data_IF_761199672887
#
_entry.id   IF_761199672887
#
_cell.length_a   1.000
_cell.length_b   1.000
_cell.length_c   1.000
_cell.angle_alpha   90.00
_cell.angle_beta   90.00
_cell.angle_gamma   90.00
#
_symmetry.space_group_name_H-M   'P 1'
#
loop_
_entity.id
_entity.type
_entity.pdbx_description
1 polymer ?
#
# COMPACT_ATOMS: atom_id res chain seq x y z
N UNK A 1 -101.13 36.73 -14.82
CA UNK A 1 -100.16 37.97 -13.87
C UNK A 1 -99.01 37.43 -12.87
N UNK A 2 -98.00 37.58 -13.46
CA UNK A 2 -96.94 38.06 -13.72
C UNK A 2 -95.52 37.17 -13.73
N UNK A 3 -94.51 37.52 -14.90
CA UNK A 3 -93.52 36.91 -15.10
C UNK A 3 -92.83 37.41 -14.25
N UNK A 4 -91.46 37.15 -13.49
CA UNK A 4 -90.12 37.83 -13.88
C UNK A 4 -89.30 35.95 -13.12
N UNK A 5 -88.24 36.36 -14.17
CA UNK A 5 -86.89 35.53 -13.53
C UNK A 5 -85.89 36.15 -13.07
N UNK A 6 -85.09 34.74 -12.31
CA UNK A 6 -83.34 35.02 -11.93
C UNK A 6 -82.91 35.43 -10.84
N UNK A 7 -81.91 35.62 -10.25
CA UNK A 7 -80.67 34.65 -10.76
C UNK A 7 -80.04 33.74 -9.21
N UNK A 8 -79.01 33.02 -9.80
CA UNK A 8 -78.43 32.45 -8.88
C UNK A 8 -77.01 33.53 -7.76
N UNK A 9 -76.94 32.92 -6.99
CA UNK A 9 -75.52 33.61 -6.64
C UNK A 9 -74.90 32.67 -6.03
N UNK A 10 -73.80 32.22 -7.11
CA UNK A 10 -72.59 30.96 -6.97
C UNK A 10 -72.39 30.92 -5.45
N UNK A 11 -72.23 29.61 -5.00
CA UNK A 11 -71.10 29.39 -4.30
C UNK A 11 -69.48 29.17 -4.45
N UNK A 12 -68.59 29.56 -3.88
CA UNK A 12 -67.41 29.23 -4.58
C UNK A 12 -66.68 28.93 -3.46
N UNK A 13 -66.17 27.55 -3.61
CA UNK A 13 -65.67 26.29 -2.51
C UNK A 13 -64.27 27.07 -2.14
N UNK A 14 -63.90 27.03 -0.60
CA UNK A 14 -62.94 26.94 0.11
C UNK A 14 -61.74 25.92 -0.32
N UNK A 15 -60.32 26.34 -0.74
CA UNK A 15 -59.46 25.23 -1.00
C UNK A 15 -58.79 25.27 0.09
N UNK A 16 -58.59 23.87 0.85
CA UNK A 16 -57.54 23.21 1.43
C UNK A 16 -56.39 23.87 1.20
N UNK A 17 -55.56 24.23 1.57
CA UNK A 17 -53.86 24.41 0.87
C UNK A 17 -53.67 23.02 2.28
N UNK A 18 -53.31 21.55 1.36
CA UNK A 18 -52.30 20.65 2.02
C UNK A 18 -50.88 21.29 2.15
N UNK A 19 -49.95 21.55 2.93
CA UNK A 19 -48.48 21.38 2.75
C UNK A 19 -48.05 19.92 3.29
N UNK A 20 -47.75 19.47 1.96
CA UNK A 20 -46.96 18.29 2.08
C UNK A 20 -45.30 18.42 2.85
N UNK A 21 -45.04 18.32 3.29
CA UNK A 21 -43.82 18.29 3.79
C UNK A 21 -43.00 17.01 2.62
N UNK A 22 -42.25 17.54 1.89
CA UNK A 22 -40.94 16.36 1.65
C UNK A 22 -39.85 16.59 2.23
N UNK A 23 -40.01 15.28 3.47
CA UNK A 23 -39.05 14.87 3.67
C UNK A 23 -37.65 14.21 2.81
N UNK A 24 -36.80 15.20 2.42
CA UNK A 24 -35.56 14.63 1.75
C UNK A 24 -34.78 13.76 2.15
N UNK A 25 -34.89 12.73 2.50
CA UNK A 25 -34.15 11.32 3.15
C UNK A 25 -32.60 11.67 2.27
N UNK A 26 -31.66 12.15 2.34
CA UNK A 26 -30.44 12.33 1.98
C UNK A 26 -30.15 10.82 2.07
N UNK A 27 -29.95 10.35 1.20
CA UNK A 27 -28.94 9.20 0.84
C UNK A 27 -27.63 9.46 1.03
N UNK A 28 -27.23 9.51 2.23
CA UNK A 28 -25.29 9.76 1.78
C UNK A 28 -25.07 8.38 0.95
N UNK A 29 -24.52 8.83 -0.42
CA UNK A 29 -23.83 7.96 -1.27
C UNK A 29 -22.30 7.38 -0.54
N UNK A 30 -22.37 6.49 0.40
CA UNK A 30 -20.62 5.74 0.73
C UNK A 30 -20.53 5.72 -0.89
N UNK A 31 -19.58 6.14 -1.30
CA UNK A 31 -18.76 6.01 -2.17
C UNK A 31 -17.68 5.11 -1.88
N UNK A 32 -17.50 3.83 -2.62
CA UNK A 32 -16.80 2.88 -2.19
C UNK A 32 -15.18 3.68 -2.72
N UNK A 33 -14.44 3.59 -1.83
CA UNK A 33 -13.10 4.55 -1.84
C UNK A 33 -12.58 3.62 -2.87
N UNK A 34 -12.24 3.63 -4.15
CA UNK A 34 -11.70 2.88 -5.06
C UNK A 34 -10.58 3.55 -5.79
N UNK A 35 -10.18 4.26 -5.24
CA UNK A 35 -8.85 5.08 -5.36
C UNK A 35 -7.64 4.51 -5.09
N UNK A 36 -7.09 3.25 -6.32
CA UNK A 36 -6.31 2.53 -6.47
C UNK A 36 -5.20 3.54 -6.93
N UNK A 37 -5.65 4.74 -7.54
CA UNK A 37 -4.99 5.97 -8.35
C UNK A 37 -4.84 7.18 -7.31
N UNK A 38 -3.37 7.02 -6.53
CA UNK A 38 -3.07 7.95 -5.45
C UNK A 38 -3.07 9.63 -6.33
N UNK A 39 -3.37 10.61 -6.18
CA UNK A 39 -3.05 11.69 -6.50
C UNK A 39 -1.81 12.61 -5.82
N UNK A 40 -0.42 12.31 -5.96
CA UNK A 40 0.58 12.38 -5.54
C UNK A 40 1.33 13.63 -5.86
N UNK A 41 0.86 14.81 -5.28
CA UNK A 41 1.47 16.43 -5.88
C UNK A 41 3.25 16.45 -5.51
N UNK A 42 4.00 16.51 -6.27
CA UNK A 42 5.43 16.97 -6.26
C UNK A 42 5.89 17.96 -5.13
N UNK A 43 4.95 18.31 -4.29
CA UNK A 43 5.01 20.05 -3.16
C UNK A 43 4.69 19.29 -2.04
N UNK A 44 4.06 18.10 -1.77
CA UNK A 44 3.35 17.77 -0.60
C UNK A 44 4.41 17.67 -0.07
N UNK A 45 4.35 18.24 1.87
CA UNK A 45 4.72 18.59 2.46
C UNK A 45 5.77 17.49 3.36
N UNK A 46 6.57 17.55 3.77
CA UNK A 46 7.34 16.74 4.85
C UNK A 46 6.63 17.44 6.47
N UNK A 47 6.01 16.69 6.99
CA UNK A 47 5.40 16.84 8.04
C UNK A 47 7.02 16.49 9.36
N UNK A 48 6.89 16.81 10.06
CA UNK A 48 7.90 16.67 11.07
C UNK A 48 7.64 16.07 12.97
N UNK A 49 8.02 15.62 13.74
CA UNK A 49 7.77 15.25 14.90
C UNK A 49 6.84 13.94 14.83
N UNK A 50 6.89 13.67 16.45
CA UNK A 50 5.99 12.09 16.18
C UNK A 50 4.43 12.51 16.49
N UNK A 51 3.73 11.42 15.65
CA UNK A 51 2.29 11.01 15.44
C UNK A 51 1.81 9.69 15.61
N UNK A 52 0.85 9.69 15.95
CA UNK A 52 0.46 8.17 16.27
C UNK A 52 -0.58 8.02 15.62
N UNK A 53 -0.95 7.10 14.54
CA UNK A 53 -2.19 6.94 13.64
C UNK A 53 -2.98 6.38 13.87
N UNK A 54 -4.13 5.84 14.60
CA UNK A 54 -5.01 4.97 14.46
C UNK A 54 -6.04 4.41 13.74
N UNK A 55 -5.87 5.07 12.54
CA UNK A 55 -7.34 5.37 11.89
C UNK A 55 -6.93 5.93 10.48
N UNK A 56 -7.43 5.82 9.30
CA UNK A 56 -6.91 6.55 7.81
C UNK A 56 -5.76 5.61 7.05
N UNK A 57 -5.51 6.39 5.85
CA UNK A 57 -4.90 5.29 4.45
C UNK A 57 -3.07 6.21 5.24
N UNK A 58 -2.73 5.26 4.93
CA UNK A 58 -0.68 5.05 5.21
C UNK A 58 0.02 4.32 3.86
N UNK A 59 0.30 4.95 3.22
CA UNK A 59 1.31 3.91 2.36
C UNK A 59 2.65 3.92 2.62
N UNK A 60 3.70 3.33 2.90
CA UNK A 60 5.32 2.78 2.49
C UNK A 60 5.20 3.33 1.11
N UNK A 61 5.93 4.24 0.73
CA UNK A 61 6.89 5.12 -0.31
C UNK A 61 8.09 4.86 -0.75
N UNK A 62 8.60 4.47 -1.60
CA UNK A 62 9.76 5.33 -2.23
C UNK A 62 10.02 7.02 -2.77
N UNK A 63 10.42 7.60 -2.35
CA UNK A 63 10.41 8.97 -2.52
C UNK A 63 11.34 9.27 -3.18
N UNK A 64 11.78 10.30 -4.71
CA UNK A 64 12.64 10.72 -4.99
C UNK A 64 12.34 12.03 -5.28
N UNK A 65 13.11 12.86 -4.16
CA UNK A 65 12.80 14.27 -4.19
C UNK A 65 13.93 14.75 -4.14
N UNK A 66 14.34 15.96 -4.89
CA UNK A 66 16.04 16.93 -4.71
C UNK A 66 17.26 16.06 -5.17
N UNK A 67 17.26 14.91 -5.71
CA UNK A 67 18.20 13.70 -6.17
C UNK A 67 18.10 13.32 -4.87
N UNK A 68 17.67 13.08 -3.93
CA UNK A 68 17.59 12.29 -2.56
C UNK A 68 16.64 10.83 -3.03
N UNK A 69 16.64 9.58 -2.48
CA UNK A 69 16.23 8.43 -2.63
C UNK A 69 15.53 8.21 -0.85
N UNK A 70 14.48 8.33 -0.46
CA UNK A 70 14.27 8.10 0.54
C UNK A 70 13.03 7.08 0.57
N UNK A 71 13.03 6.27 1.85
CA UNK A 71 11.68 5.70 2.20
C UNK A 71 10.93 6.29 3.96
N UNK A 72 9.49 6.63 2.61
CA UNK A 72 9.08 7.58 3.79
C UNK A 72 7.20 6.71 3.85
N UNK A 73 6.44 7.69 5.18
CA UNK A 73 5.05 7.28 4.73
C UNK A 73 4.48 8.11 4.35
N UNK A 74 3.74 7.91 3.59
CA UNK A 74 2.77 9.00 2.79
C UNK A 74 1.73 8.95 3.40
N UNK A 75 1.02 9.78 4.47
CA UNK A 75 0.05 9.82 5.12
C UNK A 75 -1.33 10.66 4.73
N UNK A 76 -2.18 9.81 4.44
CA UNK A 76 -3.61 10.31 3.54
C UNK A 76 -4.74 10.87 5.07
N UNK A 77 -4.16 10.43 6.38
CA UNK A 77 -5.04 10.78 7.10
C UNK A 77 -5.12 12.38 7.93
N UNK A 78 -4.11 12.80 7.54
CA UNK A 78 -3.54 14.67 7.62
C UNK A 78 -4.19 14.95 6.28
N UNK A 79 -5.14 16.34 6.43
CA UNK A 79 -5.85 17.39 5.48
C UNK A 79 -4.79 18.41 5.33
N UNK A 80 -3.99 18.72 4.44
CA UNK A 80 -3.96 18.04 3.40
C UNK A 80 -2.93 16.90 3.61
N UNK A 81 -2.57 16.04 2.96
CA UNK A 81 -1.81 14.89 2.82
C UNK A 81 -0.16 15.39 3.16
N UNK A 82 0.45 14.13 3.89
CA UNK A 82 1.77 15.05 4.25
C UNK A 82 2.95 13.45 3.98
N UNK A 83 3.81 13.34 4.00
CA UNK A 83 4.96 12.82 3.61
C UNK A 83 5.79 12.62 5.08
N UNK A 84 5.89 11.56 5.91
CA UNK A 84 6.47 11.59 7.23
C UNK A 84 7.99 10.53 7.39
N UNK A 85 8.76 10.86 8.13
CA UNK A 85 9.61 9.48 8.47
C UNK A 85 9.01 8.62 9.40
N UNK A 86 9.30 6.99 8.96
CA UNK A 86 8.37 6.03 9.77
C UNK A 86 9.20 6.21 11.08
N UNK A 87 10.30 6.72 11.53
CA UNK A 87 11.23 7.46 12.85
C UNK A 87 10.10 8.16 13.82
N UNK A 88 9.26 8.84 12.95
CA UNK A 88 8.49 9.61 13.87
C UNK A 88 6.99 9.45 14.02
N UNK A 89 6.36 8.12 13.42
CA UNK A 89 5.12 7.80 13.32
C UNK A 89 5.35 6.28 13.84
N UNK A 90 4.31 6.17 14.98
CA UNK A 90 3.37 4.91 15.50
C UNK A 90 1.97 4.43 14.66
N UNK A 91 2.25 3.22 14.34
CA UNK A 91 0.71 3.01 13.70
C UNK A 91 -0.42 2.02 15.03
N UNK A 92 -0.93 2.82 15.44
CA UNK A 92 -2.03 2.03 16.53
C UNK A 92 -2.79 1.36 15.56
N UNK A 93 -2.57 0.35 16.30
CA UNK A 93 -3.69 -1.21 15.91
C UNK A 93 -4.54 -1.29 16.35
N UNK A 94 -5.90 -0.76 16.43
CA UNK A 94 -6.61 -0.39 17.67
C UNK A 94 -7.12 -1.94 18.01
N UNK A 95 -8.39 -2.40 18.85
CA UNK A 95 -9.02 -3.25 19.69
C UNK A 95 -10.24 -3.46 18.36
N UNK A 96 -10.42 -2.36 17.63
CA UNK A 96 -10.83 -2.42 16.05
C UNK A 96 -10.56 -3.35 15.28
N UNK A 97 -9.43 -3.95 15.35
CA UNK A 97 -8.78 -4.70 14.27
C UNK A 97 -8.07 -6.33 14.92
N UNK A 98 -9.24 -6.34 16.35
CA UNK A 98 -9.38 -7.48 16.92
C UNK A 98 -9.99 -8.50 16.16
N UNK A 99 -9.58 -10.06 15.83
CA UNK A 99 -10.14 -10.89 14.78
C UNK A 99 -10.17 -12.10 15.50
N UNK A 100 -10.92 -12.91 15.81
CA UNK A 100 -10.62 -14.45 15.82
C UNK A 100 -10.11 -15.58 14.73
N UNK A 101 -8.86 -16.02 15.27
CA UNK A 101 -8.67 -16.99 13.85
C UNK A 101 -9.55 -18.03 13.13
N UNK A 102 -9.54 -18.06 11.86
CA UNK A 102 -10.02 -18.80 11.49
C UNK A 102 -9.93 -20.00 11.77
N UNK A 103 -10.98 -20.90 11.46
CA UNK A 103 -10.76 -22.57 11.47
C UNK A 103 -10.05 -23.12 10.48
N UNK A 104 -10.14 -22.84 9.64
CA UNK A 104 -10.01 -23.97 8.29
C UNK A 104 -9.45 -22.81 7.40
N UNK A 105 -8.28 -22.55 6.14
CA UNK A 105 -7.68 -21.64 5.74
C UNK A 105 -6.33 -20.58 5.68
N UNK A 106 -6.41 -20.91 7.17
CA UNK A 106 -5.51 -20.03 7.79
C UNK A 106 -4.20 -20.50 8.09
N UNK A 107 -3.91 -21.75 8.39
CA UNK A 107 -2.89 -22.41 8.95
C UNK A 107 -1.72 -21.72 8.79
N UNK A 108 -1.42 -21.08 7.94
CA UNK A 108 0.05 -20.45 7.67
C UNK A 108 0.60 -19.09 8.44
N UNK A 109 -0.77 -18.80 9.43
CA UNK A 109 -0.53 -17.69 10.40
C UNK A 109 0.18 -18.60 11.68
N UNK A 110 0.06 -20.11 11.68
CA UNK A 110 0.65 -20.87 12.72
C UNK A 110 0.16 -20.51 14.12
N UNK A 111 -0.97 -19.87 14.34
CA UNK A 111 -2.15 -18.85 15.27
C UNK A 111 -3.15 -20.22 16.03
N UNK A 112 -3.64 -20.47 16.93
CA UNK A 112 -4.49 -21.39 17.36
C UNK A 112 -5.78 -20.90 16.68
N UNK A 113 -6.57 -21.71 16.24
CA UNK A 113 -8.22 -21.35 15.68
C UNK A 113 -8.83 -20.86 16.71
N UNK A 114 -9.41 -19.51 16.81
CA UNK A 114 -10.44 -19.31 18.18
C UNK A 114 -9.29 -18.25 18.69
N UNK A 115 -8.15 -18.14 18.85
CA UNK A 115 -7.55 -17.90 19.67
C UNK A 115 -7.85 -16.10 18.84
N UNK A 116 -7.06 -14.56 19.32
CA UNK A 116 -7.65 -13.24 18.93
C UNK A 116 -6.36 -12.95 18.49
N UNK A 117 -6.16 -12.32 17.45
CA UNK A 117 -5.07 -11.92 17.05
C UNK A 117 -5.56 -10.36 16.32
N UNK A 118 -4.70 -9.42 15.83
CA UNK A 118 -4.62 -8.06 15.35
C UNK A 118 -4.33 -8.04 13.92
N UNK A 119 -5.53 -7.58 13.21
CA UNK A 119 -5.39 -7.59 11.77
C UNK A 119 -5.59 -6.23 11.44
N UNK A 120 -4.45 -5.83 10.72
CA UNK A 120 -4.91 -4.45 9.37
C UNK A 120 -5.14 -5.00 8.25
N UNK A 121 -6.55 -5.03 7.77
CA UNK A 121 -6.87 -5.41 6.95
C UNK A 121 -6.68 -4.99 5.46
N UNK A 122 -6.69 -6.15 4.85
CA UNK A 122 -6.04 -5.43 3.09
C UNK A 122 -7.35 -4.58 2.34
N UNK A 123 -8.50 -4.71 2.80
CA UNK A 123 -9.58 -3.97 2.39
C UNK A 123 -10.03 -2.53 3.71
N UNK A 124 -9.64 -1.54 3.43
CA UNK A 124 -10.28 -0.28 4.62
C UNK A 124 -11.73 -1.09 5.18
N UNK A 125 -11.09 -0.80 6.41
CA UNK A 125 -12.55 -0.76 7.83
C UNK A 125 -12.46 0.28 8.45
N UNK A 126 -13.62 0.60 9.08
CA UNK A 126 -13.60 1.68 10.17
C UNK A 126 -13.07 1.67 11.30
N UNK A 127 -12.01 3.00 12.06
CA UNK A 127 -11.99 2.86 13.18
C UNK A 127 -10.09 1.25 13.00
N UNK A 128 -9.51 1.00 11.91
CA UNK A 128 -8.45 0.77 11.84
C UNK A 128 -7.93 1.03 11.16
N UNK A 129 -6.32 1.62 11.44
CA UNK A 129 -5.53 2.34 10.35
C UNK A 129 -5.16 1.42 9.09
N UNK A 130 -5.12 1.82 7.87
CA UNK A 130 -4.97 1.21 6.97
C UNK A 130 -4.10 1.35 5.97
N UNK A 131 -2.89 0.39 5.50
CA UNK A 131 -1.56 0.12 5.83
C UNK A 131 -1.32 -0.47 4.26
N UNK A 132 -0.53 0.12 3.66
CA UNK A 132 -0.02 -0.24 1.80
C UNK A 132 1.00 -0.24 1.77
N UNK A 133 1.23 -0.27 0.45
CA UNK A 133 2.71 0.25 -0.73
C UNK A 133 2.37 0.99 -1.46
N UNK A 134 3.02 2.13 -1.87
CA UNK A 134 3.02 2.68 -2.97
C UNK A 134 3.65 3.03 -3.86
N UNK A 135 3.99 3.11 -5.22
CA UNK A 135 5.34 3.13 -6.29
C UNK A 135 4.60 4.40 -7.35
N UNK A 136 3.75 5.33 -7.25
CA UNK A 136 3.00 5.95 -7.91
C UNK A 136 3.76 7.63 -7.82
N UNK A 137 4.70 7.69 -6.85
CA UNK A 137 5.71 9.10 -6.57
C UNK A 137 5.86 9.47 -7.64
N UNK A 138 5.63 10.87 -8.29
CA UNK A 138 6.34 11.20 -9.79
C UNK A 138 7.86 11.30 -9.97
N UNK A 139 8.61 11.50 -9.10
CA UNK A 139 10.00 11.19 -9.06
C UNK A 139 10.11 9.82 -9.39
N UNK A 140 9.95 8.86 -8.23
CA UNK A 140 10.20 7.45 -8.71
C UNK A 140 9.66 7.14 -10.07
N UNK A 141 8.23 7.77 -10.74
CA UNK A 141 7.98 7.12 -11.87
C UNK A 141 8.61 7.98 -13.19
N UNK A 142 9.51 8.68 -12.78
CA UNK A 142 10.19 9.23 -13.66
C UNK A 142 12.01 8.99 -13.86
N UNK A 143 12.09 8.24 -12.93
CA UNK A 143 13.87 7.65 -12.45
C UNK A 143 14.21 6.25 -12.19
N UNK A 144 12.83 5.41 -12.24
CA UNK A 144 13.17 3.85 -12.00
C UNK A 144 12.65 3.19 -13.60
N UNK A 145 13.48 2.09 -13.65
CA UNK A 145 13.26 1.38 -14.83
C UNK A 145 11.89 0.66 -15.19
N UNK A 146 11.59 -0.29 -14.27
CA UNK A 146 10.89 -1.24 -14.21
C UNK A 146 9.43 -1.41 -12.69
N UNK A 147 10.34 -1.01 -11.71
CA UNK A 147 9.42 -1.67 -10.46
C UNK A 147 10.22 -1.51 -9.08
N UNK A 148 10.18 -1.35 -8.14
CA UNK A 148 10.74 -1.97 -6.71
C UNK A 148 10.82 -3.39 -6.29
N UNK A 149 11.85 -3.27 -5.28
CA UNK A 149 11.69 -5.00 -4.64
C UNK A 149 11.53 -4.24 -2.96
N UNK A 150 10.47 -4.43 -2.47
CA UNK A 150 9.85 -4.28 -1.08
C UNK A 150 11.23 -5.71 0.16
N UNK A 151 11.63 -5.04 0.86
CA UNK A 151 12.14 -6.10 2.09
C UNK A 151 12.33 -5.79 3.15
N UNK A 152 11.67 -6.97 3.77
CA UNK A 152 11.64 -6.74 5.09
C UNK A 152 12.59 -7.82 5.02
N UNK A 153 13.55 -6.92 6.26
CA UNK A 153 14.91 -7.01 6.92
C UNK A 153 15.14 -7.69 8.22
N UNK A 154 13.95 -7.32 8.79
CA UNK A 154 13.90 -7.74 10.23
C UNK A 154 12.41 -7.35 11.00
N UNK A 155 11.56 -8.49 11.73
CA UNK A 155 10.40 -7.64 12.65
C UNK A 155 10.85 -7.79 14.00
N UNK A 156 10.79 -6.69 14.78
CA UNK A 156 10.88 -7.07 16.08
C UNK A 156 9.64 -6.64 16.86
N UNK A 157 8.90 -7.80 18.11
CA UNK A 157 8.09 -7.80 18.68
C UNK A 157 7.59 -9.01 19.57
N UNK A 158 6.59 -8.87 20.62
CA UNK A 158 6.22 -10.03 21.41
C UNK A 158 5.10 -11.26 20.62
N UNK A 159 4.76 -11.53 19.76
CA UNK A 159 4.29 -12.29 18.64
C UNK A 159 4.52 -12.37 17.25
N UNK A 160 3.99 -13.15 16.92
CA UNK A 160 4.28 -13.41 15.14
C UNK A 160 3.70 -12.39 14.39
N UNK A 161 4.15 -12.08 13.31
CA UNK A 161 3.85 -11.28 12.39
C UNK A 161 3.74 -11.75 10.81
N UNK A 162 2.83 -11.70 10.10
CA UNK A 162 2.46 -12.18 9.13
C UNK A 162 2.05 -11.46 8.13
N UNK A 163 2.14 -11.00 6.95
CA UNK A 163 1.72 -10.25 5.79
C UNK A 163 1.42 -10.84 4.85
N UNK A 164 -0.08 -10.91 3.98
CA UNK A 164 -0.64 -11.40 3.22
C UNK A 164 -1.47 -11.14 1.65
N UNK A 165 -1.39 -11.29 0.45
CA UNK A 165 -2.56 -10.71 -0.19
C UNK A 165 -3.81 -11.69 -0.01
N UNK A 166 -4.88 -11.35 -0.35
CA UNK A 166 -5.69 -12.05 -0.54
C UNK A 166 -6.55 -11.58 -1.50
N UNK A 167 -6.74 -12.53 -2.78
CA UNK A 167 -7.20 -12.71 -4.41
C UNK A 167 -8.75 -12.98 -4.09
N UNK A 168 -9.57 -11.85 -4.01
CA UNK A 168 -10.50 -11.91 -3.40
C UNK A 168 -11.74 -13.04 -2.55
N UNK A 169 -12.55 -13.16 -2.36
CA UNK A 169 -13.15 -13.68 -1.32
C UNK A 169 -12.79 -15.64 -1.31
N UNK A 170 -12.37 -15.83 -2.00
CA UNK A 170 -12.09 -17.22 -2.15
C UNK A 170 -10.54 -17.86 -3.19
N UNK A 171 -9.59 -16.86 -3.62
CA UNK A 171 -8.11 -16.85 -3.42
C UNK A 171 -7.38 -17.48 -2.30
N UNK A 172 -6.48 -18.15 -2.80
CA UNK A 172 -5.70 -18.93 -1.43
C UNK A 172 -4.47 -17.61 -1.06
N UNK A 173 -4.70 -17.76 0.12
CA UNK A 173 -3.75 -16.55 0.44
C UNK A 173 -2.10 -16.23 -0.06
N UNK A 174 -1.52 -15.27 -0.37
CA UNK A 174 -0.55 -15.27 -0.71
C UNK A 174 0.63 -15.06 0.13
N UNK A 175 1.77 -15.40 0.98
CA UNK A 175 2.29 -14.86 2.05
C UNK A 175 3.62 -14.45 1.41
N UNK A 176 3.49 -13.13 1.69
CA UNK A 176 4.58 -11.98 1.11
C UNK A 176 5.50 -11.86 2.08
N UNK A 177 5.43 -11.90 3.70
CA UNK A 177 6.40 -11.87 5.14
C UNK A 177 5.58 -12.09 6.04
N UNK A 178 6.49 -12.95 6.83
CA UNK A 178 6.74 -13.77 7.95
C UNK A 178 7.57 -13.45 8.79
N UNK A 179 7.82 -13.12 10.58
CA UNK A 179 8.63 -12.76 11.12
C UNK A 179 9.24 -14.45 11.25
N UNK A 180 8.57 -15.55 10.82
CA UNK A 180 8.71 -16.72 11.61
C UNK A 180 9.65 -17.35 10.35
N UNK A 181 10.10 -16.68 9.22
CA UNK A 181 11.19 -16.93 8.29
C UNK A 181 12.35 -16.18 8.12
N UNK A 182 13.13 -16.79 7.68
CA UNK A 182 14.55 -15.93 7.69
C UNK A 182 14.48 -14.41 6.74
N UNK A 183 15.06 -13.76 7.34
CA UNK A 183 15.33 -12.54 6.52
C UNK A 183 16.92 -12.73 5.34
N UNK A 184 16.73 -11.72 4.38
CA UNK A 184 15.49 -10.56 4.03
C UNK A 184 14.63 -11.35 3.38
N UNK A 185 13.27 -11.24 3.47
CA UNK A 185 12.53 -11.33 2.31
C UNK A 185 11.98 -10.61 1.71
N UNK A 186 11.75 -10.73 0.00
CA UNK A 186 11.31 -9.54 -0.72
C UNK A 186 10.36 -10.48 -1.81
N UNK A 187 9.48 -8.74 -1.77
CA UNK A 187 8.62 -8.76 -2.48
C UNK A 187 8.53 -7.69 -4.03
N UNK A 188 8.55 -8.44 -4.92
CA UNK A 188 8.83 -7.40 -6.41
C UNK A 188 7.27 -6.83 -6.71
N UNK A 189 6.80 -5.38 -6.71
CA UNK A 189 6.26 -4.34 -7.34
C UNK A 189 6.67 -3.57 -8.14
N UNK A 190 5.27 -3.74 -9.40
CA UNK A 190 5.58 -2.98 -10.67
C UNK A 190 5.21 -1.50 -10.28
N UNK A 191 5.96 -0.28 -10.91
CA UNK A 191 5.71 0.75 -10.94
C UNK A 191 4.55 1.04 -11.25
N UNK A 192 3.98 2.62 -10.75
CA UNK A 192 2.34 2.70 -10.71
C UNK A 192 1.51 2.20 -10.19
N UNK A 193 1.99 1.15 -8.89
CA UNK A 193 1.13 0.38 -8.04
C UNK A 193 1.04 1.07 -7.01
N UNK A 194 -0.21 0.62 -6.51
CA UNK A 194 -0.76 1.10 -5.32
C UNK A 194 -1.52 0.06 -4.44
N UNK A 195 -1.03 -0.38 -3.36
CA UNK A 195 -1.23 -2.05 -2.60
C UNK A 195 -1.70 -2.00 -1.08
N UNK A 196 -2.96 -3.23 -0.85
CA UNK A 196 -2.90 -2.65 0.58
C UNK A 196 -2.53 -4.07 1.02
N UNK A 197 -2.17 -5.34 2.20
CA UNK A 197 -2.19 -6.35 2.63
C UNK A 197 -3.14 -6.46 3.87
N UNK A 198 -3.12 -7.68 4.06
CA UNK A 198 -3.48 -8.40 5.56
C UNK A 198 -2.21 -8.09 6.50
N UNK A 199 -2.02 -7.35 7.39
CA UNK A 199 -0.76 -7.77 8.58
C UNK A 199 -1.69 -8.29 9.65
N UNK A 200 -1.37 -9.68 10.14
CA UNK A 200 -1.69 -10.16 11.33
C UNK A 200 -0.45 -9.78 12.36
N UNK A 201 -0.44 -9.40 13.49
CA UNK A 201 0.12 -9.96 14.47
C UNK A 201 -0.78 -10.82 15.89
N UNK A 202 -0.18 -11.98 15.91
CA UNK A 202 -0.68 -12.55 17.04
C UNK A 202 -0.77 -12.35 18.34
N UNK A 203 -0.01 -11.48 18.97
CA UNK A 203 -0.42 -10.93 20.11
C UNK A 203 -0.01 -8.97 20.34
N UNK A 204 -0.59 -8.64 21.19
CA UNK A 204 -0.64 -7.63 21.66
C UNK A 204 0.63 -6.78 21.98
N UNK A 205 1.35 -5.70 21.64
CA UNK A 205 2.44 -4.98 22.37
C UNK A 205 3.27 -4.18 20.96
N UNK A 206 4.20 -3.74 21.16
CA UNK A 206 4.96 -2.80 20.56
C UNK A 206 5.95 -3.70 19.64
N UNK A 207 5.80 -3.42 18.16
CA UNK A 207 6.47 -3.73 16.76
C UNK A 207 7.30 -3.07 16.31
N UNK A 208 8.47 -3.51 15.72
CA UNK A 208 9.03 -2.78 14.68
C UNK A 208 9.31 -3.69 13.31
N UNK A 209 9.17 -3.04 12.24
CA UNK A 209 9.44 -3.89 11.15
C UNK A 209 10.42 -3.09 10.38
N UNK A 210 11.61 -3.82 10.16
CA UNK A 210 12.64 -2.92 9.18
C UNK A 210 12.60 -3.62 8.09
N UNK A 211 12.32 -2.15 7.17
CA UNK A 211 12.01 -2.42 5.83
C UNK A 211 13.11 -1.78 4.79
N UNK A 212 13.36 -2.02 3.68
CA UNK A 212 14.33 -1.25 2.83
C UNK A 212 12.98 -1.53 0.76
N UNK A 213 13.25 -0.52 0.50
CA UNK A 213 12.61 -0.21 -1.24
C UNK A 213 14.26 -0.54 -1.37
N UNK A 214 14.21 -1.23 -2.90
CA UNK A 214 15.60 -1.70 -3.84
C UNK A 214 15.10 -1.50 -4.98
N UNK A 215 15.91 -0.50 -6.24
CA UNK A 215 15.31 -0.53 -6.73
C UNK A 215 16.49 0.33 -8.21
N UNK A 216 16.44 -0.78 -9.52
CA UNK A 216 17.09 -0.01 -11.07
C UNK A 216 16.83 1.09 -11.32
N UNK A 217 17.57 1.97 -11.74
CA UNK A 217 17.08 3.30 -11.94
C UNK A 217 17.33 3.22 -13.75
N UNK A 218 16.55 4.19 -14.58
CA UNK A 218 16.65 4.14 -15.97
C UNK A 218 18.01 4.49 -16.33
N UNK A 219 18.72 4.97 -15.26
CA UNK A 219 20.51 5.00 -15.75
C UNK A 219 21.20 4.10 -15.83
N UNK A 220 20.48 2.80 -14.99
CA UNK A 220 21.53 1.72 -14.71
C UNK A 220 21.76 1.73 -13.33
N UNK A 221 21.61 2.51 -12.26
CA UNK A 221 22.17 2.59 -11.10
C UNK A 221 21.18 1.92 -9.83
N UNK A 222 21.40 1.00 -8.69
CA UNK A 222 20.87 0.43 -7.60
C UNK A 222 20.65 1.30 -6.86
N UNK A 223 19.43 1.62 -6.73
CA UNK A 223 19.30 2.28 -5.25
C UNK A 223 18.82 1.68 -4.38
N UNK A 224 18.79 2.05 -3.08
CA UNK A 224 18.37 1.56 -1.97
C UNK A 224 18.11 2.55 -0.97
N UNK A 225 16.89 2.28 -0.25
CA UNK A 225 16.37 3.60 0.83
C UNK A 225 15.72 2.58 1.91
N UNK A 226 16.15 2.49 3.05
CA UNK A 226 15.45 1.87 4.27
C UNK A 226 15.17 2.70 5.12
N UNK A 227 14.47 1.94 6.01
CA UNK A 227 13.67 2.79 6.89
C UNK A 227 12.57 1.66 7.99
N UNK A 228 12.00 2.14 8.65
CA UNK A 228 11.15 1.20 9.76
C UNK A 228 9.78 1.44 9.73
N UNK A 229 8.87 0.73 10.28
CA UNK A 229 7.48 0.64 10.03
C UNK A 229 7.40 0.56 12.08
N UNK A 230 6.72 1.37 13.00
CA UNK A 230 6.70 0.63 13.95
C UNK A 230 4.87 0.80 14.18
N UNK A 231 4.31 -0.16 15.33
CA UNK A 231 3.09 -0.39 15.09
C UNK A 231 2.49 -0.39 16.80
N UNK A 232 2.09 -0.08 17.47
CA UNK A 232 1.09 -0.12 18.96
C UNK A 232 -0.02 -0.89 18.85
N UNK A 233 0.01 -2.62 18.97
CA UNK A 233 -0.87 -3.42 18.72
C UNK A 233 -1.73 -3.62 20.04
N UNK A 234 -3.19 -3.21 20.13
CA UNK A 234 -3.93 -3.39 21.09
C UNK A 234 -4.39 -2.46 21.79
N UNK A 235 -5.24 -2.12 22.08
CA UNK A 235 -5.72 -0.49 22.69
C UNK A 235 -4.89 -0.49 24.55
N UNK A 236 -4.29 -1.43 25.05
CA UNK A 236 -3.37 -1.57 26.34
C UNK A 236 -1.71 -1.40 25.96
N UNK A 237 -1.41 -0.85 24.58
CA UNK A 237 -0.55 -0.86 24.12
C UNK A 237 0.26 0.82 24.13
N UNK A 238 1.05 1.23 24.80
CA UNK A 238 1.13 2.55 25.17
C UNK A 238 1.97 2.96 23.82
N UNK A 239 2.02 4.29 22.75
CA UNK A 239 2.77 4.24 21.44
C UNK A 239 4.21 4.62 21.64
N UNK A 240 4.66 4.85 23.25
CA UNK A 240 5.85 5.04 23.10
C UNK A 240 6.44 4.45 23.50
N UNK A 241 5.90 3.01 23.77
CA UNK A 241 6.70 1.68 23.69
C UNK A 241 7.17 1.34 22.55
N UNK A 242 6.32 1.40 21.25
CA UNK A 242 6.82 1.36 19.97
C UNK A 242 7.96 2.50 19.81
N UNK A 243 8.21 3.59 20.24
CA UNK A 243 8.80 4.48 19.76
C UNK A 243 10.59 4.56 20.12
N UNK A 244 9.78 3.53 21.20
CA UNK A 244 11.46 3.61 22.01
C UNK A 244 12.37 2.08 21.56
N UNK A 245 11.18 1.38 20.38
CA UNK A 245 12.45 0.64 19.66
C UNK A 245 13.24 1.16 18.58
N UNK A 246 14.44 0.21 18.86
CA UNK A 246 15.33 0.78 17.57
C UNK A 246 15.75 -0.40 16.49
N UNK A 247 15.91 -0.08 15.22
CA UNK A 247 16.04 -0.70 14.42
C UNK A 247 17.37 -1.19 14.49
N UNK A 248 17.88 -2.28 14.03
CA UNK A 248 18.87 -2.93 14.47
C UNK A 248 19.76 -2.44 13.25
N UNK A 249 19.40 -1.90 11.68
CA UNK A 249 19.67 -1.47 10.85
C UNK A 249 20.76 -0.37 11.10
N UNK A 250 19.94 0.14 11.60
CA UNK A 250 20.23 1.84 12.07
C UNK A 250 21.28 1.89 13.44
N UNK A 251 21.68 1.21 13.13
CA UNK A 251 23.23 1.51 14.76
C UNK A 251 24.06 2.70 13.97
N UNK A 252 23.69 3.65 14.44
CA UNK A 252 25.13 4.51 13.83
C UNK A 252 26.57 4.02 14.38
N UNK A 253 27.31 3.43 13.57
CA UNK A 253 28.65 2.73 13.34
C UNK A 253 29.64 3.77 14.17
N UNK A 254 29.49 4.36 15.58
CA UNK A 254 30.61 5.19 16.11
C UNK A 254 31.95 4.76 15.65
N UNK A 255 32.62 5.55 14.93
CA UNK A 255 33.77 5.84 14.60
C UNK A 255 34.87 4.64 15.32
N UNK A 256 34.78 3.81 14.63
CA UNK A 256 36.25 2.88 14.74
C UNK A 256 36.99 2.59 13.55
N UNK A 257 37.94 3.69 13.94
CA UNK A 257 39.62 3.92 13.18
C UNK A 257 39.70 2.43 12.57
N UNK A 258 40.13 2.12 11.36
CA UNK A 258 40.71 0.98 11.05
C UNK A 258 42.30 0.87 11.46
N UNK A 259 42.65 0.01 12.85
CA UNK A 259 43.89 -0.20 13.03
C UNK A 259 44.56 -1.36 12.06
N UNK A 260 45.54 -0.66 11.31
CA UNK A 260 46.39 -0.95 10.21
C UNK A 260 47.32 -2.16 11.05
N UNK A 261 47.14 -3.90 10.54
CA UNK A 261 48.12 -4.55 10.68
C UNK A 261 48.49 -5.19 9.13
N UNK A 262 49.53 -4.68 8.23
CA UNK A 262 50.45 -5.14 7.78
C UNK A 262 50.86 -6.32 7.83
N UNK A 263 50.63 -7.36 7.82
CA UNK A 263 51.88 -8.78 7.73
C UNK A 263 51.60 -9.18 5.56
N UNK A 264 52.68 -8.40 5.12
CA UNK A 264 52.98 -9.45 3.58
C UNK A 264 53.50 -10.78 4.10
N UNK A 265 52.76 -11.76 3.52
CA UNK A 265 53.82 -12.54 3.03
C UNK A 265 53.72 -12.91 1.47
N UNK A 266 54.32 -12.78 0.70
CA UNK A 266 54.80 -13.46 -0.78
C UNK A 266 55.31 -14.70 -0.67
N UNK A 267 54.78 -15.40 -1.72
CA UNK A 267 55.20 -16.13 -2.88
C UNK A 267 54.25 -16.26 -4.27
N UNK A 268 55.41 -15.82 -5.01
CA UNK A 268 54.92 -15.76 -6.43
C UNK A 268 55.49 -17.52 -7.01
N UNK A 269 55.28 -18.19 -7.90
CA UNK A 269 54.33 -18.09 -9.19
C UNK A 269 54.13 -19.85 -9.73
N UNK A 270 53.95 -19.80 -11.38
CA UNK A 270 53.05 -19.00 -12.18
C UNK A 270 51.83 -20.21 -13.17
N UNK A 271 51.76 -19.84 -13.81
CA UNK A 271 50.70 -19.65 -14.97
C UNK A 271 49.59 -21.20 -15.43
N UNK A 272 48.58 -21.47 -16.48
CA UNK A 272 47.66 -20.39 -17.42
C UNK A 272 46.58 -20.95 -17.87
N UNK A 273 45.35 -20.37 -17.85
CA UNK A 273 44.58 -20.20 -19.20
C UNK A 273 43.87 -21.87 -18.87
N UNK A 274 42.30 -21.62 -18.40
CA UNK A 274 41.00 -22.37 -19.12
C UNK A 274 39.78 -20.93 -19.22
N UNK A 275 39.60 -20.45 -20.65
CA UNK A 275 38.51 -20.20 -21.37
C UNK A 275 37.69 -21.40 -22.05
N UNK A 276 36.33 -21.33 -21.56
CA UNK A 276 35.69 -21.78 -22.49
C UNK A 276 33.87 -22.27 -21.56
N UNK A 277 33.19 -21.95 -21.93
CA UNK A 277 32.00 -21.62 -23.19
C UNK A 277 30.98 -22.67 -22.72
N UNK A 278 30.03 -22.02 -22.47
CA UNK A 278 28.95 -22.82 -22.13
C UNK A 278 27.43 -21.76 -21.90
N UNK A 279 27.07 -20.91 -23.02
CA UNK A 279 25.68 -20.39 -23.53
C UNK A 279 25.00 -22.20 -23.68
N UNK A 280 24.09 -22.48 -23.01
CA UNK A 280 22.62 -23.43 -23.69
C UNK A 280 21.43 -23.27 -22.91
N UNK A 281 20.57 -22.19 -23.61
CA UNK A 281 19.58 -22.56 -23.32
C UNK A 281 18.52 -23.52 -22.90
N UNK A 282 17.59 -23.09 -21.80
CA UNK A 282 16.72 -24.13 -21.79
C UNK A 282 14.84 -23.17 -21.27
N UNK A 283 14.60 -22.78 -22.52
CA UNK A 283 13.07 -21.91 -22.05
C UNK A 283 12.04 -22.74 -22.31
N UNK A 284 11.14 -22.90 -21.58
CA UNK A 284 10.03 -23.45 -21.33
C UNK A 284 9.51 -23.94 -19.93
N UNK A 285 8.33 -22.83 -19.20
CA UNK A 285 6.81 -22.97 -19.43
C UNK A 285 6.41 -21.59 -18.84
N UNK A 286 5.56 -20.55 -19.57
CA UNK A 286 4.76 -19.87 -19.02
C UNK A 286 4.08 -18.93 -20.09
N UNK A 287 4.22 -19.52 -21.23
CA UNK A 287 2.91 -18.69 -22.01
C UNK A 287 1.45 -19.31 -22.12
N UNK A 288 0.66 -18.80 -21.02
CA UNK A 288 -0.78 -19.09 -21.33
C UNK A 288 -0.85 -17.91 -20.18
N UNK A 289 -1.43 -16.53 -19.98
CA UNK A 289 -2.68 -16.02 -20.29
C UNK A 289 -2.63 -14.76 -21.37
N UNK A 290 -1.26 -13.80 -21.11
CA UNK A 290 -1.35 -12.58 -21.67
C UNK A 290 -1.30 -12.13 -22.98
N UNK A 291 -1.52 -13.20 -23.80
CA UNK A 291 -1.58 -12.79 -25.36
C UNK A 291 -3.03 -12.61 -26.20
N UNK A 292 -4.05 -13.03 -25.46
CA UNK A 292 -5.57 -12.64 -26.71
C UNK A 292 -6.03 -11.90 -26.35
N UNK A 293 -5.98 -10.53 -25.57
CA UNK A 293 -6.31 -9.36 -24.97
C UNK A 293 -5.87 -8.30 -26.13
N UNK A 294 -5.09 -7.95 -26.46
CA UNK A 294 -4.27 -7.04 -27.20
C UNK A 294 -4.75 -7.60 -28.51
N UNK A 295 -4.92 -8.32 -29.05
CA UNK A 295 -4.99 -8.28 -31.13
C UNK A 295 -6.05 -7.86 -30.91
N UNK A 296 -7.40 -8.00 -30.08
CA UNK A 296 -8.77 -7.15 -30.48
C UNK A 296 -9.11 -5.92 -30.66
N UNK A 297 -8.12 -5.20 -29.20
CA UNK A 297 -7.98 -3.59 -29.21
C UNK A 297 -7.75 -2.61 -30.76
N UNK A 298 -6.81 -3.75 -31.82
CA UNK A 298 -6.22 -2.59 -32.48
C UNK A 298 -6.83 -2.98 -33.43
N UNK A 299 -8.17 -3.92 -33.76
CA UNK A 299 -8.77 -3.70 -34.71
C UNK A 299 -9.90 -2.96 -34.81
N UNK A 300 -10.25 -2.94 -33.75
CA UNK A 300 -11.53 -1.73 -33.66
C UNK A 300 -11.20 -0.24 -33.74
N UNK A 301 -9.56 0.12 -33.94
CA UNK A 301 -9.26 1.39 -34.31
C UNK A 301 -9.07 1.84 -35.28
N UNK A 302 -9.34 0.75 -36.48
CA UNK A 302 -9.09 1.24 -38.04
C UNK A 302 -10.90 0.84 -38.76
N UNK A 303 -11.63 0.98 -38.31
CA UNK A 303 -12.90 1.31 -38.76
C UNK A 303 -14.12 2.59 -38.80
N UNK A 304 -12.63 3.40 -38.11
CA UNK A 304 -13.97 4.99 -38.29
C UNK A 304 -12.51 6.09 -38.93
N UNK A 305 -13.09 6.02 -40.01
CA UNK A 305 -12.18 7.28 -40.72
C UNK A 305 -13.34 7.70 -41.20
N UNK A 306 -14.20 9.18 -41.63
CA UNK A 306 -15.33 9.34 -41.97
C UNK A 306 -15.02 10.00 -43.64
N UNK A 307 -15.59 9.27 -44.58
CA UNK A 307 -15.64 9.68 -45.70
C UNK A 307 -16.33 10.63 -46.08
N UNK A 308 -15.26 11.74 -46.64
CA UNK A 308 -16.16 12.76 -47.00
C UNK A 308 -16.55 12.92 -48.39
N UNK A 309 -17.88 13.53 -48.19
CA UNK A 309 -18.88 13.96 -49.32
C UNK A 309 -18.52 14.80 -50.35
N UNK A 310 -18.28 14.33 -51.82
CA UNK A 310 -18.01 15.49 -52.77
C UNK A 310 -18.79 14.91 -54.33
N UNK A 311 -19.64 15.45 -54.80
CA UNK A 311 -20.39 14.44 -56.07
C UNK A 311 -19.47 15.44 -57.28
N UNK A 312 -19.65 14.70 -58.17
CA UNK A 312 -20.03 15.02 -59.47
C UNK A 312 -20.40 14.43 -60.47
#
# INVERSE_FOLDING_TARGET
>A
MTETKALMRRQLPFRRIAATTLLALALAAVTPVSDLDQDIDDDQQDATGQAVISEGHVDLGLLHRDGQWQLRLHDDSAEPPVWRSGDDVVLAVTDAAARDVPTEGFEFLDLTPGERAYVVPQTEAPGVVWVGWNTQDPGVLEAVDRGVTLRVTGITGPGAVTVFLQSGSFGEPDVLFSSREAYPQEAWIELNTHTHANWVFGEPGAYLVDVAFAATTIAGEEVVASGSLRFAVGEGTAPDEAFALTSSVHSPAADATPESDAEQQTDAAPWPWIIAGGITVVLAVGVVVGSVASRRARRAARSETPRTEHGA
#
